data_IF_601572297711
#
_entry.id   IF_601572297711
#
_cell.length_a   1.000
_cell.length_b   1.000
_cell.length_c   1.000
_cell.angle_alpha   90.00
_cell.angle_beta   90.00
_cell.angle_gamma   90.00
#
_symmetry.space_group_name_H-M   'P 1'
#
loop_
_entity.id
_entity.type
_entity.pdbx_description
1 polymer ?
#
# COMPACT_ATOMS: atom_id res chain seq x y z
N UNK A 1 5.45 16.77 -36.10
CA UNK A 1 4.97 17.28 -34.55
C UNK A 1 4.11 16.79 -34.11
N UNK A 2 4.69 15.82 -32.66
CA UNK A 2 3.66 15.60 -31.37
C UNK A 2 4.73 13.93 -30.73
N UNK A 3 5.71 14.37 -30.38
CA UNK A 3 6.76 13.49 -30.02
C UNK A 3 7.16 13.59 -28.39
N UNK A 4 6.54 14.73 -27.98
CA UNK A 4 6.34 15.39 -26.24
C UNK A 4 5.47 15.04 -25.14
N UNK A 5 4.73 13.86 -25.95
CA UNK A 5 3.28 13.59 -24.77
C UNK A 5 3.46 12.62 -24.31
N UNK A 6 4.67 11.39 -24.74
CA UNK A 6 4.24 9.79 -24.18
C UNK A 6 5.18 10.08 -23.16
N UNK A 7 6.39 10.86 -23.07
CA UNK A 7 7.43 10.74 -21.76
C UNK A 7 6.19 11.01 -20.20
N UNK A 8 5.65 12.18 -20.47
CA UNK A 8 5.35 12.53 -19.24
C UNK A 8 4.23 11.77 -18.43
N UNK A 9 3.57 11.36 -19.31
CA UNK A 9 2.64 10.26 -18.72
C UNK A 9 3.33 8.83 -18.50
N UNK A 10 4.41 8.48 -18.63
CA UNK A 10 5.26 7.42 -18.37
C UNK A 10 5.56 7.78 -17.28
N UNK A 11 6.29 9.01 -16.92
CA UNK A 11 7.16 9.57 -15.37
C UNK A 11 5.36 9.53 -13.94
N UNK A 12 4.57 9.92 -14.48
CA UNK A 12 3.20 9.74 -13.70
C UNK A 12 2.93 8.10 -12.67
N UNK A 13 3.44 7.33 -13.23
CA UNK A 13 3.17 6.25 -13.34
C UNK A 13 4.16 5.47 -12.61
N UNK A 14 5.18 6.27 -12.02
CA UNK A 14 6.34 5.59 -11.39
C UNK A 14 5.78 6.11 -9.95
N UNK A 15 5.65 5.84 -8.72
CA UNK A 15 5.23 5.70 -7.50
C UNK A 15 5.20 4.90 -6.47
N UNK A 16 5.36 5.70 -5.38
CA UNK A 16 5.49 4.36 -4.28
C UNK A 16 4.39 4.70 -2.75
N UNK A 17 3.66 4.02 -2.14
CA UNK A 17 3.36 4.06 -0.74
C UNK A 17 1.93 5.09 -1.51
N UNK A 18 1.01 4.53 -2.81
CA UNK A 18 -0.33 4.49 -3.33
C UNK A 18 -1.21 3.92 -2.84
N UNK A 19 -2.42 3.75 -3.38
CA UNK A 19 -3.56 3.22 -2.67
C UNK A 19 -4.15 2.38 -4.48
N UNK A 20 -4.44 0.98 -4.20
CA UNK A 20 -4.93 0.37 -5.61
C UNK A 20 -5.54 -0.67 -5.45
N UNK A 21 -6.36 -0.84 -6.19
CA UNK A 21 -7.59 -1.96 -6.65
C UNK A 21 -8.23 -2.25 -7.42
N UNK A 22 -8.95 -3.49 -7.58
CA UNK A 22 -9.35 -3.93 -8.62
C UNK A 22 -10.78 -3.95 -8.91
N UNK A 23 -11.24 -3.58 -9.86
CA UNK A 23 -12.82 -3.93 -10.22
C UNK A 23 -12.65 -4.13 -11.85
N UNK A 24 -14.16 -5.07 -12.45
CA UNK A 24 -14.00 -5.34 -13.41
C UNK A 24 -13.07 -5.67 -14.24
N UNK A 25 -11.84 -6.02 -13.62
CA UNK A 25 -10.68 -6.82 -14.81
C UNK A 25 -9.98 -5.39 -15.03
N UNK A 26 -9.99 -3.91 -14.17
CA UNK A 26 -9.60 -2.86 -14.56
C UNK A 26 -8.71 -2.70 -12.85
N UNK A 27 -7.55 -2.42 -13.12
CA UNK A 27 -6.53 -1.77 -11.79
C UNK A 27 -7.06 -0.03 -11.74
N UNK A 28 -7.11 -0.12 -10.32
CA UNK A 28 -7.21 1.75 -10.06
C UNK A 28 -6.05 1.86 -9.30
N UNK A 29 -5.34 3.01 -9.03
CA UNK A 29 -4.50 2.99 -9.01
C UNK A 29 -4.71 4.84 -8.56
N UNK A 30 -4.15 4.67 -7.00
CA UNK A 30 -4.59 6.63 -6.51
C UNK A 30 -3.28 7.07 -5.44
N UNK A 31 -2.87 8.21 -5.89
CA UNK A 31 -1.91 8.74 -4.96
C UNK A 31 -0.50 7.94 -4.57
N UNK A 32 0.23 8.04 -3.67
CA UNK A 32 1.26 8.19 -3.40
C UNK A 32 2.43 9.24 -3.82
N UNK A 33 3.69 8.74 -3.79
CA UNK A 33 4.99 9.42 -3.85
C UNK A 33 5.87 9.16 -4.69
N UNK A 34 6.87 10.22 -5.59
CA UNK A 34 8.11 9.54 -6.36
C UNK A 34 9.04 10.65 -5.90
N UNK A 35 10.29 10.17 -5.57
CA UNK A 35 11.66 11.07 -5.53
C UNK A 35 11.69 11.91 -6.86
N UNK A 36 12.04 13.41 -7.02
CA UNK A 36 12.23 13.93 -8.12
C UNK A 36 13.85 14.16 -8.40
N UNK A 37 13.72 13.52 -10.36
CA UNK A 37 14.88 13.55 -10.87
C UNK A 37 15.34 14.37 -11.47
N UNK A 38 14.75 15.58 -11.17
CA UNK A 38 14.99 16.74 -11.70
C UNK A 38 16.09 17.57 -11.10
N UNK A 39 17.54 18.07 -11.43
CA UNK A 39 18.63 18.77 -11.37
C UNK A 39 18.56 20.00 -10.96
N UNK A 40 17.54 20.96 -11.49
CA UNK A 40 17.57 22.67 -11.22
C UNK A 40 16.45 23.22 -10.65
N UNK A 41 15.37 22.51 -10.19
CA UNK A 41 14.36 23.76 -9.55
C UNK A 41 13.67 22.31 -8.29
N UNK A 42 14.89 21.40 -7.64
CA UNK A 42 14.31 21.46 -6.01
C UNK A 42 15.51 20.67 -5.89
N UNK A 43 16.11 20.83 -4.57
CA UNK A 43 17.11 19.91 -3.81
C UNK A 43 17.06 18.33 -4.24
N UNK A 44 18.12 17.71 -4.74
CA UNK A 44 17.88 16.43 -5.59
C UNK A 44 17.85 15.56 -4.49
N UNK A 45 16.36 14.93 -4.59
CA UNK A 45 16.25 14.12 -3.23
C UNK A 45 15.08 14.22 -2.18
N UNK A 46 14.08 15.09 -2.78
CA UNK A 46 13.16 15.38 -2.12
C UNK A 46 11.85 14.53 -2.86
N UNK A 47 10.67 14.33 -1.58
CA UNK A 47 9.70 13.60 -2.28
C UNK A 47 8.80 14.51 -3.08
N UNK A 48 8.08 14.07 -4.27
CA UNK A 48 7.42 14.81 -4.88
C UNK A 48 6.16 14.21 -5.04
N UNK A 49 4.40 14.82 -3.80
CA UNK A 49 3.75 14.20 -3.59
C UNK A 49 3.17 13.52 -5.25
N UNK A 50 2.53 13.30 -5.49
CA UNK A 50 1.41 12.89 -6.98
C UNK A 50 0.29 13.83 -7.31
N UNK A 51 -0.16 14.12 -8.13
CA UNK A 51 -1.54 14.60 -8.01
C UNK A 51 -2.76 13.65 -7.68
N UNK A 52 -3.42 14.20 -6.46
CA UNK A 52 -4.54 13.90 -5.83
C UNK A 52 -5.75 14.44 -6.51
N UNK A 53 -5.89 15.25 -7.78
CA UNK A 53 -7.21 15.44 -8.10
C UNK A 53 -7.11 14.20 -9.52
N UNK A 54 -6.20 13.13 -9.60
CA UNK A 54 -6.45 12.17 -11.01
C UNK A 54 -6.21 10.57 -9.80
N UNK A 55 -6.91 9.89 -11.24
CA UNK A 55 -6.71 8.33 -10.48
C UNK A 55 -6.61 7.66 -11.87
N UNK A 56 -5.53 6.91 -11.94
CA UNK A 56 -5.19 5.69 -13.28
C UNK A 56 -5.92 4.46 -13.33
N UNK A 57 -6.42 4.55 -14.49
CA UNK A 57 -7.09 3.07 -14.58
C UNK A 57 -6.01 2.00 -15.78
N UNK A 58 -5.80 1.26 -15.32
CA UNK A 58 -5.51 -0.04 -16.33
C UNK A 58 -6.43 -1.21 -16.59
N UNK A 59 -6.68 -1.39 -17.76
CA UNK A 59 -7.62 -2.58 -18.33
C UNK A 59 -6.54 -3.72 -18.41
N UNK A 60 -6.83 -4.80 -17.38
CA UNK A 60 -5.64 -5.67 -17.32
C UNK A 60 -5.82 -7.13 -18.83
N UNK A 61 -6.72 -6.84 -19.20
CA UNK A 61 -7.02 -7.31 -20.57
C UNK A 61 -6.24 -6.93 -21.73
N UNK A 62 -6.21 -5.32 -21.76
CA UNK A 62 -5.30 -5.03 -22.95
C UNK A 62 -3.79 -4.15 -22.68
N UNK A 63 -3.86 -4.20 -21.12
CA UNK A 63 -2.48 -3.40 -20.54
C UNK A 63 -2.93 -1.44 -20.83
N UNK A 64 -3.85 -1.39 -21.39
CA UNK A 64 -4.04 0.27 -21.52
C UNK A 64 -4.18 1.21 -20.46
N UNK A 65 -3.46 1.81 -20.50
CA UNK A 65 -3.66 2.98 -19.24
C UNK A 65 -4.38 4.09 -19.72
N UNK A 66 -5.50 4.65 -18.67
CA UNK A 66 -6.31 6.13 -18.34
C UNK A 66 -6.05 6.76 -17.44
N UNK A 67 -6.07 8.09 -17.96
CA UNK A 67 -6.18 9.23 -16.54
C UNK A 67 -7.56 9.55 -16.29
N UNK A 68 -7.77 9.71 -15.20
CA UNK A 68 -9.28 9.87 -14.90
C UNK A 68 -9.25 11.35 -14.12
N UNK A 69 -10.12 12.49 -14.20
CA UNK A 69 -9.77 13.41 -13.06
C UNK A 69 -10.85 13.50 -12.01
N UNK A 70 -10.47 13.44 -11.02
CA UNK A 70 -11.43 14.04 -9.68
C UNK A 70 -11.58 15.29 -9.22
N UNK A 71 -12.53 15.74 -9.05
CA UNK A 71 -13.00 16.89 -8.69
C UNK A 71 -13.53 17.13 -7.07
N UNK A 72 -13.78 18.10 -6.39
CA UNK A 72 -14.29 18.09 -5.21
C UNK A 72 -13.67 18.01 -4.06
N UNK A 73 -13.76 17.58 -2.60
CA UNK A 73 -12.85 17.97 -1.76
C UNK A 73 -11.79 17.06 -1.54
N UNK A 74 -10.77 17.17 -2.78
CA UNK A 74 -9.35 16.50 -2.97
C UNK A 74 -8.72 15.88 -2.16
N UNK A 75 -8.42 15.15 -1.47
CA UNK A 75 -7.14 14.82 -0.24
C UNK A 75 -6.20 15.90 -0.61
N UNK A 76 -5.94 16.38 0.68
CA UNK A 76 -4.30 17.24 0.64
C UNK A 76 -3.09 16.46 0.71
N UNK A 77 -2.09 16.58 0.11
CA UNK A 77 -0.80 15.74 0.36
C UNK A 77 -0.31 15.05 1.01
N UNK A 78 -1.27 13.37 0.72
CA UNK A 78 -0.98 12.52 1.81
C UNK A 78 -0.33 11.59 1.60
N UNK A 79 0.93 10.99 2.51
CA UNK A 79 1.76 9.92 2.00
C UNK A 79 1.45 8.96 3.43
N UNK A 80 1.61 7.51 3.14
CA UNK A 80 1.34 6.51 4.31
C UNK A 80 -0.22 6.33 4.69
N UNK A 81 -1.27 6.89 3.75
CA UNK A 81 -2.86 6.37 4.20
C UNK A 81 -2.86 5.14 4.07
N UNK A 82 -4.16 4.87 4.63
CA UNK A 82 -5.02 3.77 4.05
C UNK A 82 -5.73 3.91 3.46
N UNK A 83 -6.02 2.96 1.79
CA UNK A 83 -6.93 3.21 1.04
C UNK A 83 -8.05 2.01 0.67
N UNK A 84 -9.33 1.96 1.03
CA UNK A 84 -10.16 1.02 0.47
C UNK A 84 -10.98 0.96 -0.04
N UNK A 85 -11.55 0.16 -0.93
CA UNK A 85 -12.59 0.15 -1.80
C UNK A 85 -14.10 -0.66 -1.46
N UNK A 86 -15.25 0.18 -1.10
CA UNK A 86 -16.36 -0.78 -0.92
C UNK A 86 -17.44 -0.49 -1.56
N UNK A 87 -17.90 -1.70 -2.64
CA UNK A 87 -18.43 -1.46 -3.75
C UNK A 87 -18.05 -0.34 -4.63
N UNK A 88 -18.51 1.06 -5.22
CA UNK A 88 -18.02 1.62 -5.88
C UNK A 88 -17.61 2.89 -5.35
N UNK A 89 -17.14 2.27 -3.96
CA UNK A 89 -16.83 3.97 -3.42
C UNK A 89 -15.44 3.48 -3.03
N UNK A 90 -14.20 4.44 -3.19
CA UNK A 90 -13.03 4.76 -2.40
C UNK A 90 -13.02 5.42 -1.30
N UNK A 91 -12.23 4.58 0.01
CA UNK A 91 -12.42 5.81 1.00
C UNK A 91 -10.75 5.79 1.15
N UNK A 92 -10.47 6.54 1.64
CA UNK A 92 -9.27 7.08 2.43
C UNK A 92 -8.94 7.29 3.52
N UNK A 93 -8.45 7.30 4.67
CA UNK A 93 -8.26 7.30 5.75
C UNK A 93 -6.59 7.91 6.52
N UNK A 94 -6.43 8.90 7.42
CA UNK A 94 -4.99 8.74 8.02
C UNK A 94 -3.96 9.55 6.91
N UNK A 95 -2.86 9.14 7.14
CA UNK A 95 -1.58 9.77 6.47
C UNK A 95 -0.96 10.70 7.09
N UNK A 96 0.09 11.47 6.47
CA UNK A 96 0.67 12.80 6.47
C UNK A 96 0.84 13.57 5.39
N UNK A 97 0.56 15.01 5.68
CA UNK A 97 0.91 15.48 4.66
C UNK A 97 2.11 16.20 4.64
N UNK A 98 2.53 16.84 3.10
CA UNK A 98 3.79 17.00 2.52
C UNK A 98 4.65 18.39 3.34
N UNK A 99 3.95 19.16 4.17
CA UNK A 99 4.19 20.08 4.88
C UNK A 99 5.65 20.09 5.67
N UNK A 100 6.44 18.70 5.93
CA UNK A 100 6.77 18.44 6.68
C UNK A 100 7.65 16.23 6.44
N UNK A 101 6.88 15.60 5.38
CA UNK A 101 7.41 14.30 5.27
C UNK A 101 9.12 14.27 4.72
N UNK A 102 9.55 15.15 3.63
CA UNK A 102 10.57 15.35 2.70
C UNK A 102 11.61 15.18 4.02
N UNK A 103 11.84 15.89 5.08
CA UNK A 103 12.84 16.78 5.88
C UNK A 103 12.77 15.44 7.05
N UNK A 104 11.21 14.49 7.33
CA UNK A 104 11.96 14.10 8.48
C UNK A 104 12.22 13.01 9.29
N UNK A 105 12.43 12.26 7.95
CA UNK A 105 13.08 10.69 8.11
C UNK A 105 14.64 11.49 8.05
N UNK A 106 15.03 12.07 7.17
CA UNK A 106 16.48 12.51 7.33
C UNK A 106 16.30 13.42 8.33
N UNK A 107 15.65 14.16 8.96
CA UNK A 107 15.75 15.05 10.29
C UNK A 107 15.64 13.96 11.70
N UNK A 108 14.87 12.99 11.92
CA UNK A 108 14.96 12.14 12.84
C UNK A 108 16.37 11.77 13.05
N UNK A 109 17.15 11.84 12.15
CA UNK A 109 18.59 10.63 12.32
C UNK A 109 19.39 12.02 12.17
N UNK A 110 19.09 13.01 11.75
CA UNK A 110 20.04 14.14 11.55
C UNK A 110 20.25 14.56 13.18
N UNK A 111 18.79 15.09 13.78
CA UNK A 111 18.54 15.63 15.16
C UNK A 111 18.70 14.38 16.35
N UNK A 112 19.12 12.94 16.18
CA UNK A 112 19.13 12.24 17.27
C UNK A 112 20.94 12.16 16.84
N UNK A 113 21.89 12.39 15.86
CA UNK A 113 22.90 12.62 16.15
C UNK A 113 23.61 14.36 16.55
N UNK A 114 22.36 15.03 16.15
CA UNK A 114 22.83 16.50 17.08
C UNK A 114 22.01 17.10 17.97
N UNK A 115 21.82 16.41 18.45
CA UNK A 115 21.04 16.02 19.86
C UNK A 115 22.29 15.86 21.04
N UNK A 116 22.98 15.14 20.39
CA UNK A 116 24.32 14.56 21.24
C UNK A 116 25.72 15.63 21.20
N UNK A 117 25.45 16.89 20.77
CA UNK A 117 26.54 17.98 20.07
C UNK A 117 26.32 18.82 20.56
N UNK A 118 24.81 19.26 21.02
CA UNK A 118 24.89 21.11 21.12
C UNK A 118 23.46 21.03 22.03
N UNK A 119 24.11 22.09 23.69
CA UNK A 119 22.80 22.08 24.57
C UNK A 119 21.81 23.39 23.60
N UNK A 120 20.65 22.64 24.10
CA UNK A 120 19.37 23.54 23.67
C UNK A 120 19.64 24.68 23.31
N UNK A 121 19.27 25.58 22.45
CA UNK A 121 18.52 26.83 22.25
C UNK A 121 17.21 26.48 21.12
N UNK A 122 16.36 26.91 21.67
CA UNK A 122 14.93 26.61 21.47
C UNK A 122 14.42 27.10 20.02
N UNK A 123 14.47 25.83 19.32
CA UNK A 123 13.60 26.21 17.66
C UNK A 123 12.34 25.18 17.90
N UNK A 124 11.07 25.53 17.59
CA UNK A 124 10.29 25.06 17.83
C UNK A 124 10.03 24.19 16.82
N UNK A 125 10.05 22.63 17.04
CA UNK A 125 10.43 21.57 15.71
C UNK A 125 8.92 21.67 15.77
N UNK A 126 8.66 22.19 14.48
CA UNK A 126 7.44 21.67 13.71
C UNK A 126 6.87 19.69 13.46
N UNK A 127 6.10 19.23 13.75
CA UNK A 127 6.09 18.05 13.33
C UNK A 127 4.77 18.56 12.04
N UNK A 128 4.90 17.65 10.97
CA UNK A 128 3.67 17.37 10.41
C UNK A 128 2.38 17.22 11.47
N UNK A 129 0.96 17.38 10.28
CA UNK A 129 0.29 17.17 11.58
C UNK A 129 -0.03 15.55 10.69
N UNK A 130 0.05 14.67 11.29
CA UNK A 130 -0.88 13.62 10.89
C UNK A 130 -2.43 13.70 11.06
N UNK A 131 -3.01 13.22 9.82
CA UNK A 131 -4.36 13.39 9.58
C UNK A 131 -5.05 12.71 10.12
N UNK A 132 -6.71 12.87 10.78
CA UNK A 132 -7.55 11.58 11.22
C UNK A 132 -8.86 12.52 10.52
N UNK A 133 -8.32 12.56 9.50
CA UNK A 133 -9.46 12.86 8.11
C UNK A 133 -9.64 11.70 7.53
N UNK A 134 -11.03 11.87 6.83
CA UNK A 134 -11.62 10.14 6.05
C UNK A 134 -12.57 11.26 4.93
N UNK A 135 -11.91 10.59 3.91
CA UNK A 135 -12.47 11.10 2.65
C UNK A 135 -12.98 9.71 1.51
N UNK A 136 -13.90 9.95 0.70
CA UNK A 136 -14.59 9.04 -0.07
C UNK A 136 -14.65 9.66 -1.54
N UNK A 137 -14.42 8.86 -2.26
CA UNK A 137 -15.09 9.03 -3.87
C UNK A 137 -15.55 8.10 -4.58
N UNK A 138 -16.59 8.22 -5.05
CA UNK A 138 -17.47 7.38 -6.13
C UNK A 138 -16.65 6.88 -7.25
N UNK A 139 -16.25 6.12 -7.66
CA UNK A 139 -15.36 5.65 -8.89
C UNK A 139 -16.48 5.01 -9.41
N UNK A 140 -17.43 4.79 -9.61
CA UNK A 140 -18.50 4.30 -10.80
C UNK A 140 -18.62 5.24 -11.74
N UNK A 141 -18.58 6.36 -11.43
CA UNK A 141 -19.37 7.43 -12.20
C UNK A 141 -18.27 7.76 -13.49
N UNK A 142 -18.29 8.59 -14.42
CA UNK A 142 -17.76 9.33 -15.42
C UNK A 142 -17.32 10.57 -14.93
N UNK A 143 -18.21 11.46 -13.80
CA UNK A 143 -17.20 12.24 -13.11
C UNK A 143 -17.15 11.86 -11.83
N UNK A 144 -16.18 11.91 -10.98
CA UNK A 144 -15.65 10.96 -10.02
C UNK A 144 -15.33 12.47 -8.92
N UNK A 145 -16.03 12.39 -7.60
CA UNK A 145 -15.83 13.91 -6.58
C UNK A 145 -15.66 13.42 -5.12
N UNK A 146 -14.60 13.65 -5.05
CA UNK A 146 -14.09 13.51 -3.61
C UNK A 146 -15.04 14.26 -2.50
N UNK A 147 -15.29 13.56 -1.67
CA UNK A 147 -16.44 13.79 -0.58
C UNK A 147 -15.60 13.98 0.87
N UNK A 148 -15.15 14.83 2.04
CA UNK A 148 -14.62 14.57 3.04
C UNK A 148 -15.65 14.59 3.83
N UNK A 149 -15.69 13.36 4.44
CA UNK A 149 -16.53 12.85 5.60
C UNK A 149 -16.55 13.47 7.00
N UNK A 150 -16.97 14.31 7.48
CA UNK A 150 -16.92 15.53 8.27
C UNK A 150 -18.09 14.95 9.58
N UNK A 151 -19.19 14.35 9.33
CA UNK A 151 -19.92 13.91 10.22
C UNK A 151 -20.29 12.38 10.89
N UNK A 152 -18.82 11.88 10.32
CA UNK A 152 -19.36 10.81 11.59
C UNK A 152 -19.25 10.96 12.61
N UNK A 153 -19.53 9.87 13.24
CA UNK A 153 -19.95 10.21 14.67
C UNK A 153 -18.96 9.07 15.24
N UNK A 154 -19.13 8.54 16.69
CA UNK A 154 -18.73 7.83 17.51
C UNK A 154 -16.91 8.15 17.65
N UNK A 155 -16.40 7.48 18.32
CA UNK A 155 -14.60 6.91 18.60
C UNK A 155 -14.14 7.41 17.36
N UNK A 156 -13.68 8.23 16.92
CA UNK A 156 -12.93 8.60 16.09
C UNK A 156 -11.21 8.04 15.90
N UNK A 157 -10.25 6.83 15.57
CA UNK A 157 -8.90 6.95 15.75
C UNK A 157 -8.62 7.92 15.91
N UNK A 158 -6.76 7.89 16.77
CA UNK A 158 -5.89 9.09 16.61
C UNK A 158 -5.48 9.54 14.99
N UNK A 159 -4.40 9.99 14.88
CA UNK A 159 -4.06 10.47 13.43
C UNK A 159 -3.23 9.42 13.26
N UNK A 160 -2.99 9.07 12.10
CA UNK A 160 -2.30 7.85 11.81
C UNK A 160 -1.63 7.58 10.62
N UNK A 161 -0.12 6.96 10.14
CA UNK A 161 0.26 6.21 9.36
C UNK A 161 0.44 5.06 9.45
N UNK A 162 0.77 4.57 8.16
CA UNK A 162 1.62 3.05 7.77
C UNK A 162 0.19 1.99 8.28
N UNK A 163 -1.21 2.49 8.68
CA UNK A 163 -1.94 1.47 9.55
C UNK A 163 -2.45 0.55 7.84
N UNK A 164 -2.93 -0.67 8.50
CA UNK A 164 -3.46 -1.71 7.53
C UNK A 164 -5.38 -1.43 7.59
N UNK A 165 -6.03 -2.13 6.80
CA UNK A 165 -7.55 -2.08 6.64
C UNK A 165 -7.73 -3.67 5.97
N UNK A 166 -8.92 -3.72 6.69
CA UNK A 166 -9.41 -5.21 6.23
C UNK A 166 -10.99 -4.82 5.78
N UNK A 167 -11.34 -5.00 4.70
CA UNK A 167 -12.86 -4.35 3.94
C UNK A 167 -13.59 -6.12 4.92
N UNK A 168 -14.23 -5.83 5.38
CA UNK A 168 -16.06 -7.02 5.57
C UNK A 168 -17.04 -6.54 5.46
N UNK A 169 -18.23 -7.17 4.80
CA UNK A 169 -19.35 -6.52 4.62
C UNK A 169 -19.10 -5.00 4.19
N UNK A 170 -19.84 -3.99 4.85
CA UNK A 170 -19.98 -2.70 4.77
C UNK A 170 -18.90 -1.52 5.86
N UNK A 171 -18.24 -2.85 6.33
CA UNK A 171 -17.26 -1.82 7.68
C UNK A 171 -15.80 -1.56 7.21
N UNK A 172 -15.49 -0.71 7.21
CA UNK A 172 -14.02 -0.75 7.19
C UNK A 172 -13.37 -0.70 8.30
N UNK A 173 -12.11 -1.91 8.47
CA UNK A 173 -11.56 -2.57 9.89
C UNK A 173 -10.35 -2.00 9.57
N UNK A 174 -9.58 -1.06 10.64
CA UNK A 174 -8.16 -0.48 10.77
C UNK A 174 -7.54 -1.22 11.80
N UNK A 175 -6.03 -1.75 11.92
CA UNK A 175 -5.18 -1.95 12.69
C UNK A 175 -3.78 -0.93 12.55
N UNK A 176 -3.51 -1.10 13.51
CA UNK A 176 -2.14 -0.71 14.24
C UNK A 176 -1.43 1.04 13.36
N UNK A 177 -0.16 1.26 13.30
CA UNK A 177 0.34 2.10 12.40
C UNK A 177 1.09 3.45 13.43
N UNK A 178 1.57 4.07 12.77
CA UNK A 178 2.67 5.25 13.77
C UNK A 178 1.74 6.36 13.86
N UNK A 179 1.27 7.09 14.52
CA UNK A 179 0.52 8.04 15.40
C UNK A 179 1.19 9.08 16.35
N UNK A 180 0.01 9.99 16.47
CA UNK A 180 0.00 11.07 17.61
C UNK A 180 -1.32 10.31 18.79
N UNK A 181 -0.61 11.18 20.11
CA UNK A 181 -2.18 11.02 20.88
C UNK A 181 -1.39 12.15 22.02
N UNK A 182 -2.43 12.55 22.47
CA UNK A 182 -2.06 13.20 23.92
C UNK A 182 -1.51 12.28 24.48
N UNK A 183 -0.59 12.96 25.65
CA UNK A 183 -0.56 13.00 27.26
C UNK A 183 -1.61 12.20 27.94
N UNK A 184 -3.14 12.88 28.09
CA UNK A 184 -4.13 12.44 28.45
C UNK A 184 -4.72 10.86 28.02
N UNK A 185 -4.69 10.57 26.49
CA UNK A 185 -5.13 9.64 25.92
C UNK A 185 -4.05 8.41 26.43
N UNK A 186 -2.70 8.79 26.18
CA UNK A 186 -1.55 7.70 26.31
C UNK A 186 -1.62 7.15 27.57
N UNK A 187 -2.22 7.81 29.07
CA UNK A 187 -2.46 7.52 30.30
C UNK A 187 -3.87 6.77 30.37
N UNK A 188 -4.96 6.98 29.32
CA UNK A 188 -6.15 5.98 29.51
C UNK A 188 -6.09 4.82 28.47
N UNK A 189 -4.82 4.88 27.45
CA UNK A 189 -4.71 3.32 27.01
C UNK A 189 -4.11 2.44 27.67
N UNK A 190 -4.20 1.49 27.18
CA UNK A 190 -3.55 0.23 28.01
C UNK A 190 -1.80 0.58 27.67
N UNK A 191 -1.06 0.26 28.42
CA UNK A 191 0.09 0.68 28.52
C UNK A 191 0.46 -0.85 26.97
N UNK A 192 0.06 -1.70 27.11
CA UNK A 192 0.68 -2.81 26.11
C UNK A 192 -0.07 -2.26 24.69
N UNK A 193 -1.30 -1.41 24.53
CA UNK A 193 -1.51 -0.49 23.26
C UNK A 193 -1.00 0.48 22.36
N UNK A 194 -0.09 1.46 22.96
CA UNK A 194 0.84 2.13 22.46
C UNK A 194 2.02 1.98 22.67
N UNK A 195 3.44 1.93 22.34
CA UNK A 195 4.94 2.44 22.07
C UNK A 195 5.07 3.86 21.65
N UNK A 196 5.29 4.33 23.16
CA UNK A 196 5.60 5.83 22.64
C UNK A 196 7.31 5.66 22.46
N UNK A 197 7.39 6.19 21.29
CA UNK A 197 8.55 6.32 20.87
C UNK A 197 9.16 7.62 21.07
N UNK A 198 8.73 8.48 21.01
CA UNK A 198 8.73 10.54 20.96
C UNK A 198 7.76 11.03 21.60
N UNK A 199 8.53 11.86 22.23
CA UNK A 199 7.57 12.93 23.04
C UNK A 199 7.98 14.59 22.53
N UNK A 200 6.76 15.22 22.10
CA UNK A 200 7.32 16.93 22.00
C UNK A 200 6.04 17.40 22.48
N UNK A 201 6.79 18.99 22.08
CA UNK A 201 5.59 20.01 21.88
C UNK A 201 5.23 20.31 20.92
N UNK A 202 3.64 20.34 20.49
CA UNK A 202 3.53 20.54 18.94
C UNK A 202 2.33 21.75 19.26
N UNK A 203 2.52 22.68 18.65
CA UNK A 203 1.35 24.04 18.39
C UNK A 203 0.82 23.63 17.44
N UNK A 204 -0.27 23.16 17.75
CA UNK A 204 -1.91 22.88 16.81
C UNK A 204 -2.95 23.68 17.90
N UNK A 205 -3.14 24.97 17.23
CA UNK A 205 -3.91 25.45 18.13
C UNK A 205 -3.49 26.12 19.46
N UNK A 206 -3.71 25.35 20.85
CA UNK A 206 -3.31 25.54 21.75
C UNK A 206 -2.09 24.50 21.82
N UNK A 207 -1.01 24.92 22.52
CA UNK A 207 0.20 23.82 23.09
C UNK A 207 -0.04 23.04 23.53
N UNK A 208 0.08 21.68 23.13
CA UNK A 208 -0.06 20.67 23.90
C UNK A 208 1.37 19.56 23.43
N UNK A 209 1.12 18.47 24.39
CA UNK A 209 2.30 17.50 24.86
C UNK A 209 1.81 16.82 23.52
N UNK A 210 2.61 16.08 22.96
CA UNK A 210 1.79 15.13 22.20
C UNK A 210 3.28 13.77 22.39
N UNK A 211 2.53 12.50 22.37
CA UNK A 211 3.18 11.43 22.42
C UNK A 211 3.02 10.41 21.13
N UNK A 212 4.22 10.50 20.35
CA UNK A 212 4.16 9.82 18.90
C UNK A 212 4.74 8.41 19.15
N UNK A 213 4.70 7.31 17.91
CA UNK A 213 4.45 5.98 18.26
C UNK A 213 4.06 5.28 17.70
N UNK A 214 4.15 4.15 18.05
CA UNK A 214 3.24 2.56 17.00
C UNK A 214 2.17 2.36 18.10
N UNK A 215 0.93 1.73 17.54
CA UNK A 215 -0.28 1.42 18.04
C UNK A 215 -0.52 0.19 17.73
N UNK A 216 -1.32 -0.84 18.41
CA UNK A 216 -2.35 -2.36 17.70
C UNK A 216 -3.27 -2.52 17.91
N UNK A 217 -4.41 -0.59 18.40
CA UNK A 217 -5.75 -0.82 17.81
C UNK A 217 -6.16 -1.05 16.66
N UNK A 218 -7.32 -1.66 17.41
CA UNK A 218 -8.65 -1.89 16.05
C UNK A 218 -9.61 -0.80 16.29
N UNK A 219 -9.69 -0.40 14.84
CA UNK A 219 -11.14 0.91 15.31
C UNK A 219 -11.79 0.14 13.75
N UNK A 220 -13.36 0.38 13.81
CA UNK A 220 -14.18 -0.05 12.64
C UNK A 220 -15.01 1.22 12.40
N UNK A 221 -14.99 1.40 11.08
CA UNK A 221 -15.98 2.59 10.09
C UNK A 221 -17.25 1.61 9.54
N UNK A 222 -18.17 1.94 10.12
CA UNK A 222 -19.41 1.72 9.63
C UNK A 222 -19.54 2.64 8.32
N UNK A 223 -19.58 2.21 6.67
CA UNK A 223 -19.71 2.75 5.68
C UNK A 223 -21.78 3.33 5.63
N UNK A 224 -22.18 2.78 5.83
CA UNK A 224 -23.58 2.67 6.21
C UNK A 224 -24.25 3.94 7.53
N UNK A 225 -23.82 3.70 8.34
CA UNK A 225 -24.02 4.94 9.35
C UNK A 225 -23.13 5.51 9.32
N UNK A 226 -21.60 5.90 8.78
CA UNK A 226 -20.95 6.73 9.05
C UNK A 226 -20.60 7.15 10.39
N UNK A 227 -20.27 5.39 11.02
CA UNK A 227 -20.04 5.42 12.95
C UNK A 227 -19.12 5.48 12.56
N UNK A 228 -17.89 5.45 14.06
CA UNK A 228 -16.66 4.60 14.26
C UNK A 228 -16.92 4.44 15.64
N UNK A 229 -16.74 3.19 15.84
CA UNK A 229 -16.41 2.17 16.75
C UNK A 229 -15.24 1.58 17.24
N UNK A 230 -14.76 0.93 18.33
CA UNK A 230 -13.75 0.52 18.77
C UNK A 230 -14.02 -0.88 19.64
N UNK A 231 -13.80 -1.52 19.11
CA UNK A 231 -14.28 -2.97 19.81
C UNK A 231 -12.80 -3.43 20.31
N UNK A 232 -13.89 -4.10 21.11
CA UNK A 232 -13.02 -4.61 22.64
C UNK A 232 -12.25 -6.10 21.77
N UNK A 233 -11.39 -6.38 21.66
CA UNK A 233 -10.68 -7.85 21.24
C UNK A 233 -9.94 -8.59 22.12
N UNK A 234 -9.69 -9.65 22.07
CA UNK A 234 -9.52 -10.67 22.77
C UNK A 234 -8.56 -11.28 22.07
N UNK A 235 -7.59 -12.23 23.43
CA UNK A 235 -6.80 -13.37 23.15
C UNK A 235 -5.55 -12.44 22.97
N UNK A 236 -4.24 -13.09 22.18
CA UNK A 236 -2.91 -12.51 21.83
C UNK A 236 -3.17 -11.58 20.54
N UNK A 237 -3.20 -10.32 21.20
CA UNK A 237 -2.85 -9.24 19.69
C UNK A 237 -1.77 -9.45 19.48
N UNK A 238 -1.37 -8.65 18.25
CA UNK A 238 -0.02 -8.42 18.02
C UNK A 238 0.74 -7.34 18.69
N UNK A 239 1.82 -6.89 19.13
CA UNK A 239 2.46 -6.10 19.11
C UNK A 239 2.52 -4.83 18.68
N UNK A 240 1.76 -3.71 18.62
CA UNK A 240 2.15 -1.98 18.10
C UNK A 240 3.00 -2.09 17.35
N UNK A 241 2.48 -1.78 16.18
CA UNK A 241 3.50 -2.04 14.78
C UNK A 241 2.48 -1.06 13.23
N UNK A 242 3.69 -0.91 12.61
CA UNK A 242 3.19 -0.21 10.98
C UNK A 242 4.10 -0.82 10.06
N UNK A 243 3.77 -0.65 8.97
CA UNK A 243 4.13 -0.96 7.91
C UNK A 243 4.16 -2.85 7.27
N UNK A 244 3.20 -3.20 8.41
CA UNK A 244 2.65 -4.53 8.41
C UNK A 244 1.96 -5.13 7.14
N UNK A 245 1.96 -5.93 6.94
CA UNK A 245 0.81 -6.58 5.32
C UNK A 245 -0.53 -6.69 5.78
N UNK A 246 -1.76 -6.04 5.74
CA UNK A 246 -3.43 -7.49 6.12
C UNK A 246 -4.02 -7.79 4.98
N UNK A 247 -4.53 -9.28 5.24
CA UNK A 247 -5.48 -9.38 4.18
C UNK A 247 -6.70 -10.28 4.79
N UNK A 248 -7.92 -10.35 4.07
CA UNK A 248 -9.18 -11.17 4.33
C UNK A 248 -9.71 -11.86 3.92
N UNK A 249 -9.73 -12.86 4.74
CA UNK A 249 -10.16 -14.94 4.26
C UNK A 249 -11.57 -14.65 4.81
N UNK A 250 -12.82 -14.59 4.49
CA UNK A 250 -13.82 -14.79 4.63
C UNK A 250 -14.33 -13.59 5.89
N UNK A 251 -14.32 -13.88 7.13
CA UNK A 251 -15.09 -13.36 8.63
C UNK A 251 -13.31 -13.16 9.21
N UNK A 252 -12.18 -13.81 8.45
CA UNK A 252 -10.82 -13.60 9.04
C UNK A 252 -9.87 -12.57 8.72
N UNK A 253 -9.42 -11.20 9.52
CA UNK A 253 -8.20 -10.36 8.86
C UNK A 253 -6.96 -10.99 9.61
N UNK A 254 -6.20 -11.51 8.56
CA UNK A 254 -5.47 -11.74 8.90
C UNK A 254 -3.77 -10.34 8.95
N UNK A 255 -2.89 -10.72 9.32
CA UNK A 255 -1.69 -9.51 9.82
C UNK A 255 -0.74 -10.24 9.48
N UNK A 256 0.21 -9.70 8.86
CA UNK A 256 2.02 -10.21 9.11
C UNK A 256 3.20 -9.15 9.04
N UNK A 257 3.96 -8.98 9.73
CA UNK A 257 4.89 -8.54 9.77
C UNK A 257 5.12 -7.27 10.06
N UNK A 258 5.60 -5.89 9.85
CA UNK A 258 6.22 -4.64 10.32
C UNK A 258 6.60 -4.64 11.44
N UNK A 259 7.30 -5.84 12.11
CA UNK A 259 7.99 -5.49 13.50
C UNK A 259 9.33 -6.31 13.41
N UNK A 260 10.03 -6.06 14.12
CA UNK A 260 11.64 -6.30 14.46
C UNK A 260 11.57 -8.16 14.44
N UNK A 261 10.98 -8.94 13.93
CA UNK A 261 11.34 -10.29 14.16
C UNK A 261 11.97 -10.92 12.90
N UNK A 262 12.71 -11.89 13.48
CA UNK A 262 14.06 -12.69 12.83
C UNK A 262 12.55 -13.45 11.60
N UNK A 263 12.09 -13.88 11.68
CA UNK A 263 10.76 -14.51 10.99
C UNK A 263 9.16 -13.87 10.36
N UNK A 264 8.40 -14.03 9.56
CA UNK A 264 8.01 -13.37 9.36
C UNK A 264 6.80 -14.02 10.22
N UNK A 265 6.42 -12.96 11.25
CA UNK A 265 4.71 -13.62 12.03
C UNK A 265 3.56 -13.61 11.26
N UNK A 266 2.37 -14.42 11.93
CA UNK A 266 0.94 -14.10 11.41
C UNK A 266 0.15 -14.31 12.58
N UNK A 267 -0.46 -13.50 12.35
CA UNK A 267 -1.74 -12.97 13.48
C UNK A 267 -3.30 -13.15 12.37
N UNK A 268 -4.09 -13.48 13.15
CA UNK A 268 -5.22 -13.50 12.58
C UNK A 268 -6.55 -12.89 14.09
N UNK A 269 -7.44 -12.13 12.79
CA UNK A 269 -8.60 -11.42 14.33
C UNK A 269 -9.64 -12.11 13.02
N UNK A 270 -10.55 -12.83 14.56
CA UNK A 270 -11.96 -13.22 14.05
C UNK A 270 -12.76 -11.89 13.75
N UNK A 271 -13.26 -11.30 13.12
CA UNK A 271 -14.02 -10.35 12.77
C UNK A 271 -15.61 -10.56 13.52
N UNK A 272 -16.36 -11.41 14.29
CA UNK A 272 -17.28 -11.80 14.42
C UNK A 272 -17.06 -11.76 15.84
N UNK A 273 -16.35 -12.70 16.53
CA UNK A 273 -16.22 -12.86 17.94
C UNK A 273 -14.75 -11.70 18.94
N UNK A 274 -14.44 -10.87 17.60
CA UNK A 274 -13.08 -9.85 17.90
C UNK A 274 -12.13 -10.90 18.75
N UNK A 275 -11.59 -11.55 18.08
CA UNK A 275 -10.59 -12.44 18.93
C UNK A 275 -9.24 -13.03 18.12
N UNK A 276 -8.39 -12.42 18.64
CA UNK A 276 -7.00 -12.68 18.31
C UNK A 276 -6.85 -13.84 18.25
N UNK A 277 -5.86 -14.68 17.57
CA UNK A 277 -4.97 -15.61 17.30
C UNK A 277 -3.67 -15.66 17.06
N UNK A 278 -2.33 -16.18 17.39
CA UNK A 278 -1.24 -16.38 16.49
C UNK A 278 -0.86 -17.29 16.15
N UNK A 279 -0.73 -17.69 15.11
CA UNK A 279 -0.18 -18.66 14.50
C UNK A 279 1.11 -19.62 15.14
N UNK A 280 1.55 -20.40 15.55
CA UNK A 280 2.61 -20.90 15.69
C UNK A 280 3.08 -21.67 14.33
N UNK A 281 4.23 -21.15 14.16
CA UNK A 281 4.86 -21.22 12.60
C UNK A 281 6.05 -21.85 12.71
N UNK A 282 5.81 -24.01 12.19
CA UNK A 282 7.07 -24.50 12.19
C UNK A 282 8.76 -23.36 11.59
N UNK A 283 9.78 -24.00 12.82
CA UNK A 283 11.00 -22.52 11.89
C UNK A 283 11.66 -22.95 10.85
N UNK A 284 11.38 -24.19 10.01
CA UNK A 284 12.25 -24.30 9.53
C UNK A 284 11.73 -24.41 7.98
N UNK A 285 11.12 -23.10 7.57
CA UNK A 285 10.74 -23.08 6.18
C UNK A 285 9.67 -21.59 6.14
N UNK A 286 9.90 -20.68 7.75
CA UNK A 286 9.54 -19.24 7.30
C UNK A 286 10.04 -18.15 6.16
N UNK A 287 9.38 -17.17 5.92
CA UNK A 287 9.88 -16.26 5.29
C UNK A 287 10.64 -15.48 6.34
N UNK A 288 11.63 -14.31 5.91
CA UNK A 288 12.53 -13.66 6.79
C UNK A 288 11.33 -12.27 7.17
N UNK A 289 11.88 -12.00 8.74
CA UNK A 289 10.82 -10.63 8.96
C UNK A 289 11.07 -9.65 8.13
N UNK A 290 9.81 -8.95 7.84
CA UNK A 290 9.96 -7.85 6.92
C UNK A 290 8.63 -6.79 6.90
N UNK A 291 8.77 -5.47 6.68
CA UNK A 291 7.95 -4.63 6.47
C UNK A 291 7.73 -4.30 5.45
N UNK A 292 6.83 -3.46 4.68
CA UNK A 292 6.48 -2.36 3.30
C UNK A 292 6.01 -3.65 2.44
N UNK A 293 6.11 -5.33 2.86
CA UNK A 293 5.53 -6.02 2.00
C UNK A 293 4.21 -5.76 1.78
N UNK A 294 3.66 -6.83 0.62
CA UNK A 294 2.26 -7.36 0.72
C UNK A 294 1.67 -8.33 0.80
N UNK A 295 0.34 -8.39 1.01
CA UNK A 295 -0.19 -9.76 1.99
C UNK A 295 -1.52 -9.78 0.82
N UNK A 296 -2.01 -10.74 0.06
CA UNK A 296 -2.93 -10.83 -0.93
C UNK A 296 -3.79 -12.00 -0.83
N UNK A 297 -5.12 -12.40 -0.38
CA UNK A 297 -5.49 -13.58 -0.21
C UNK A 297 -6.04 -14.19 -1.68
N UNK A 298 -5.63 -15.58 -2.21
CA UNK A 298 -5.43 -16.16 -3.26
C UNK A 298 -6.40 -17.48 -3.44
N UNK A 299 -6.87 -17.83 -2.42
CA UNK A 299 -7.85 -18.97 -2.28
C UNK A 299 -8.64 -19.03 -0.74
N UNK A 300 -9.54 -20.09 -0.58
CA UNK A 300 -10.33 -19.93 0.37
C UNK A 300 -9.30 -19.93 1.82
N UNK A 301 -7.90 -20.42 1.59
CA UNK A 301 -7.12 -20.90 2.86
C UNK A 301 -5.62 -20.60 2.23
N UNK A 302 -5.53 -19.46 1.11
CA UNK A 302 -4.13 -19.19 0.86
C UNK A 302 -3.86 -17.48 0.92
N UNK A 303 -2.88 -17.59 1.41
CA UNK A 303 -1.99 -16.15 1.75
C UNK A 303 -1.02 -15.75 0.71
N UNK A 304 -0.81 -14.78 -0.30
CA UNK A 304 0.26 -14.42 -1.08
C UNK A 304 0.76 -13.54 -0.79
N UNK A 305 2.16 -13.77 -0.19
CA UNK A 305 3.23 -12.47 0.32
C UNK A 305 4.25 -11.91 -1.07
N UNK A 306 4.63 -10.97 -1.44
CA UNK A 306 5.64 -10.35 -1.88
C UNK A 306 6.28 -9.55 -1.32
N UNK A 307 7.68 -9.33 -1.62
CA UNK A 307 8.53 -8.31 -1.62
C UNK A 307 8.77 -7.98 0.12
N UNK A 308 8.78 -6.63 0.20
CA UNK A 308 8.68 -5.99 1.31
C UNK A 308 10.40 -5.35 1.59
N UNK A 309 11.09 -5.22 2.85
CA UNK A 309 12.21 -4.47 3.36
C UNK A 309 12.17 -5.78 4.27
N UNK A 310 13.28 -6.12 4.10
CA UNK A 310 13.62 -7.43 5.17
C UNK A 310 14.74 -6.95 6.31
N UNK A 311 14.23 -7.45 7.80
CA UNK A 311 15.28 -7.57 8.81
C UNK A 311 17.04 -6.91 8.52
N UNK A 312 17.28 -7.54 7.30
CA UNK A 312 18.57 -7.77 6.82
C UNK A 312 18.93 -5.86 5.98
N UNK A 313 18.14 -5.39 6.04
CA UNK A 313 18.20 -3.87 5.04
C UNK A 313 17.89 -4.18 3.45
N UNK A 314 17.55 -5.47 3.64
CA UNK A 314 17.55 -5.54 1.76
C UNK A 314 16.33 -5.65 1.49
N UNK A 315 15.89 -5.03 0.03
CA UNK A 315 14.69 -5.02 -0.30
C UNK A 315 14.63 -6.43 -1.20
N UNK A 316 12.69 -6.66 -0.84
CA UNK A 316 13.01 -8.24 -1.07
C UNK A 316 12.21 -8.92 -2.75
N UNK A 317 12.40 -9.46 -2.85
CA UNK A 317 11.61 -10.03 -4.37
C UNK A 317 11.41 -11.45 -4.58
N UNK A 318 10.91 -11.73 -3.13
CA UNK A 318 10.98 -13.19 -2.95
C UNK A 318 9.68 -13.26 -2.88
N UNK A 319 8.67 -14.56 -3.13
CA UNK A 319 7.32 -14.68 -3.20
C UNK A 319 7.17 -15.74 -2.42
N UNK A 320 5.98 -16.00 -1.62
CA UNK A 320 5.94 -17.03 -1.05
C UNK A 320 3.93 -17.21 -0.27
N UNK A 321 3.67 -18.50 -0.09
CA UNK A 321 1.98 -18.79 -0.24
C UNK A 321 2.26 -19.21 1.33
N UNK A 322 1.07 -18.31 2.28
CA UNK A 322 1.10 -19.48 3.60
C UNK A 322 -0.18 -20.02 3.53
N UNK A 323 -0.59 -21.36 3.79
CA UNK A 323 -1.90 -22.00 4.05
C UNK A 323 -2.13 -21.62 5.11
N UNK A 324 -3.30 -20.98 5.09
CA UNK A 324 -3.80 -21.38 7.10
C UNK A 324 -4.54 -22.46 7.37
N UNK A 325 -4.82 -23.24 7.07
CA UNK A 325 -5.26 -24.43 7.25
C UNK A 325 -4.73 -25.45 7.70
N UNK A 326 -2.88 -25.66 7.25
CA UNK A 326 -1.88 -26.21 6.89
C UNK A 326 -0.78 -25.42 8.21
N UNK A 327 -0.57 -24.62 8.28
CA UNK A 327 -0.50 -23.53 8.94
C UNK A 327 0.98 -23.49 8.83
N UNK A 328 1.35 -23.98 6.74
CA UNK A 328 2.50 -23.92 6.77
C UNK A 328 2.90 -23.06 5.56
N UNK A 329 4.00 -22.40 5.13
CA UNK A 329 5.31 -21.71 4.36
C UNK A 329 5.17 -22.33 3.28
N UNK A 330 4.84 -21.72 1.89
CA UNK A 330 5.48 -22.31 0.94
C UNK A 330 6.67 -21.59 0.41
N UNK A 331 7.87 -21.32 -0.47
CA UNK A 331 8.14 -20.42 -0.87
C UNK A 331 7.95 -20.60 -2.46
N UNK A 332 7.51 -19.54 -3.43
CA UNK A 332 7.07 -19.83 -4.95
C UNK A 332 8.37 -19.80 -5.68
N UNK A 333 8.27 -20.54 -6.70
CA UNK A 333 8.84 -19.93 -8.04
C UNK A 333 8.50 -19.16 -8.88
N UNK A 334 8.87 -17.94 -9.25
CA UNK A 334 8.21 -16.46 -10.06
C UNK A 334 9.49 -16.06 -11.22
N UNK A 335 8.72 -15.66 -12.45
CA UNK A 335 9.70 -15.27 -13.20
C UNK A 335 9.76 -13.46 -12.71
N UNK A 336 9.88 -13.17 -11.76
CA UNK A 336 9.99 -11.39 -11.66
C UNK A 336 11.06 -11.31 -10.00
N UNK A 337 12.26 -12.46 -10.61
CA UNK A 337 13.25 -12.58 -9.26
C UNK A 337 14.09 -11.57 -9.35
N UNK A 338 14.25 -10.72 -10.34
CA UNK A 338 15.13 -9.73 -10.40
C UNK A 338 14.45 -8.29 -10.16
N UNK A 339 13.28 -8.33 -9.63
CA UNK A 339 12.67 -7.34 -9.14
C UNK A 339 11.94 -7.06 -7.64
N UNK A 340 13.21 -6.46 -7.09
CA UNK A 340 12.51 -6.00 -5.43
C UNK A 340 11.83 -5.00 -5.58
N UNK A 341 10.90 -5.20 -4.80
CA UNK A 341 9.66 -4.56 -4.26
C UNK A 341 9.61 -3.98 -2.68
N UNK A 342 9.68 -2.86 -2.88
CA UNK A 342 8.68 -2.24 -1.04
C UNK A 342 7.54 -1.24 -1.72
N UNK A 343 6.74 -0.57 -0.58
CA UNK A 343 5.86 -0.13 -0.94
C UNK A 343 4.99 0.16 -2.08
N UNK A 344 5.03 -0.83 -2.65
CA UNK A 344 3.92 -1.89 -3.60
C UNK A 344 2.57 -1.84 -3.47
N UNK A 345 1.82 -2.20 -4.67
CA UNK A 345 0.65 -2.27 -3.86
C UNK A 345 0.05 -4.26 -4.43
N UNK A 346 -0.64 -5.04 -4.14
CA UNK A 346 -0.73 -5.93 -4.71
C UNK A 346 -2.46 -6.31 -4.78
N UNK A 347 -3.39 -6.99 -5.74
CA UNK A 347 -4.65 -7.60 -5.54
C UNK A 347 -4.85 -8.45 -5.87
N UNK A 348 -6.02 -8.67 -5.49
CA UNK A 348 -6.37 -10.28 -6.58
C UNK A 348 -7.30 -10.00 -7.77
N UNK A 349 -6.56 -10.58 -8.45
CA UNK A 349 -7.12 -10.04 -10.00
C UNK A 349 -8.25 -11.17 -10.32
N UNK A 350 -8.77 -11.34 -11.17
CA UNK A 350 -10.27 -12.18 -11.56
C UNK A 350 -10.01 -13.74 -11.64
N UNK A 351 -8.68 -14.13 -11.99
CA UNK A 351 -8.25 -15.84 -12.26
C UNK A 351 -7.24 -16.25 -11.22
N UNK A 352 -7.70 -15.19 -10.06
CA UNK A 352 -6.91 -15.72 -8.76
C UNK A 352 -5.42 -15.23 -8.68
N UNK A 353 -5.17 -14.68 -10.20
CA UNK A 353 -3.63 -13.97 -9.78
C UNK A 353 -3.53 -12.69 -8.93
N UNK A 354 -2.48 -12.93 -8.69
CA UNK A 354 -1.94 -11.42 -7.74
C UNK A 354 -1.42 -10.89 -8.67
N UNK A 355 -2.33 -9.47 -8.40
CA UNK A 355 -1.87 -8.00 -9.40
C UNK A 355 -0.64 -7.40 -8.36
N UNK A 356 0.65 -6.73 -8.49
CA UNK A 356 1.47 -6.07 -7.95
C UNK A 356 1.58 -4.92 -8.70
N UNK A 357 1.39 -3.80 -8.15
CA UNK A 357 1.96 -2.52 -9.18
C UNK A 357 2.85 -1.40 -8.37
N UNK A 358 3.96 -0.71 -9.13
CA UNK A 358 4.32 0.27 -8.29
C UNK A 358 5.32 -0.45 -7.68
N UNK A 359 5.60 0.74 -6.35
CA UNK A 359 6.52 0.34 -5.36
C UNK A 359 7.83 0.85 -5.68
N UNK A 360 8.95 0.76 -5.16
CA UNK A 360 10.34 1.21 -5.29
C UNK A 360 10.60 -0.10 -5.03
N UNK A 361 12.70 -0.55 -6.23
CA UNK A 361 13.02 -1.30 -6.52
C UNK A 361 14.00 -0.98 -5.18
N UNK A 362 14.40 0.06 -4.68
CA UNK A 362 15.48 -0.22 -3.68
C UNK A 362 14.72 1.05 -2.64
N UNK A 363 15.41 0.60 -1.23
CA UNK A 363 14.68 1.45 -0.42
C UNK A 363 16.22 1.74 0.58
N UNK A 364 16.43 3.20 0.47
CA UNK A 364 17.88 3.37 1.09
C UNK A 364 17.27 3.98 2.59
N UNK A 365 17.46 2.69 3.32
CA UNK A 365 17.42 3.75 4.67
C UNK A 365 18.89 3.39 5.28
N UNK A 366 19.41 5.29 5.30
CA UNK A 366 20.79 5.61 5.44
C UNK A 366 20.62 5.48 7.42
N UNK A 367 21.87 5.16 7.98
CA UNK A 367 22.33 4.53 9.31
C UNK A 367 23.45 6.00 9.34
N UNK A 368 23.61 6.53 8.44
CA UNK A 368 24.94 7.42 8.55
C UNK A 368 24.83 9.03 7.70
N UNK A 369 25.39 9.76 7.67
CA UNK A 369 25.57 11.38 7.68
C UNK A 369 26.67 10.61 5.88
N UNK A 370 27.57 9.74 5.40
CA UNK A 370 28.78 9.58 4.58
C UNK A 370 27.61 8.96 4.02
N UNK A 371 27.13 7.98 4.27
CA UNK A 371 25.90 7.14 3.04
C UNK A 371 25.22 7.77 2.54
N UNK A 372 24.35 9.01 3.15
CA UNK A 372 23.19 9.98 2.81
C UNK A 372 24.00 11.02 1.40
N UNK A 373 25.25 11.42 1.22
CA UNK A 373 25.50 11.74 0.43
C UNK A 373 25.75 11.10 -1.16
N UNK A 374 26.19 9.69 -0.63
CA UNK A 374 26.30 8.73 -2.21
C UNK A 374 24.70 7.68 -2.12
N UNK A 375 23.42 7.99 -1.83
CA UNK A 375 22.70 6.86 -1.57
C UNK A 375 22.29 7.34 -3.24
N UNK A 376 22.05 5.78 -3.57
CA UNK A 376 21.50 5.87 -5.34
C UNK A 376 20.08 6.50 -4.86
N UNK A 377 19.61 7.53 -6.09
CA UNK A 377 18.34 7.77 -5.92
C UNK A 377 16.80 6.79 -5.91
N UNK A 378 15.97 6.86 -5.02
CA UNK A 378 14.98 5.73 -5.00
C UNK A 378 14.36 5.61 -6.36
N UNK A 379 14.30 4.63 -7.00
CA UNK A 379 14.21 3.78 -8.43
C UNK A 379 12.72 3.63 -7.67
N UNK A 380 11.42 4.42 -7.94
CA UNK A 380 10.21 4.43 -8.65
C UNK A 380 9.99 3.36 -9.67
N UNK A 381 8.95 2.36 -9.80
CA UNK A 381 8.65 1.18 -10.57
C UNK A 381 6.98 1.97 -10.90
N UNK A 382 6.72 1.65 -12.02
CA UNK A 382 5.78 1.85 -13.09
C UNK A 382 4.67 0.41 -13.52
N UNK A 383 5.84 -0.68 -13.47
CA UNK A 383 5.37 -2.05 -13.64
C UNK A 383 4.41 -2.75 -13.14
N UNK A 384 3.34 -3.50 -13.74
CA UNK A 384 2.41 -4.16 -13.20
C UNK A 384 3.13 -5.30 -13.78
N UNK A 385 2.73 -6.70 -12.58
CA UNK A 385 3.31 -7.84 -12.28
C UNK A 385 1.83 -8.81 -12.35
N UNK A 386 1.95 -10.25 -12.61
CA UNK A 386 1.07 -10.45 -12.88
C UNK A 386 1.51 -12.28 -12.36
N UNK A 387 1.14 -12.60 -11.15
CA UNK A 387 1.54 -13.71 -10.81
C UNK A 387 0.77 -15.27 -10.45
N UNK A 388 0.60 -16.01 -11.02
CA UNK A 388 -0.37 -17.03 -11.35
C UNK A 388 0.21 -17.76 -10.24
N UNK A 389 -0.97 -17.85 -9.83
CA UNK A 389 -1.80 -18.89 -7.88
C UNK A 389 -1.69 -19.91 -8.18
N UNK A 390 -2.96 -20.19 -9.75
CA UNK A 390 -3.07 -21.54 -9.51
C UNK A 390 -3.30 -21.45 -11.46
N UNK A 391 -3.02 -22.69 -11.69
CA UNK A 391 -3.26 -23.49 -13.06
C UNK A 391 -4.59 -22.44 -14.18
N UNK A 392 -4.26 -21.58 -14.85
CA UNK A 392 -5.59 -21.42 -15.85
C UNK A 392 -6.03 -22.36 -15.91
N UNK A 393 -7.01 -21.72 -16.53
CA UNK A 393 -8.34 -22.56 -17.57
C UNK A 393 -7.89 -22.66 -19.23
N UNK A 394 -7.94 -23.50 -19.45
CA UNK A 394 -7.99 -24.05 -21.02
C UNK A 394 -8.41 -22.71 -21.64
N UNK A 395 -9.22 -22.21 -21.59
CA UNK A 395 -9.68 -20.88 -22.39
C UNK A 395 -8.93 -20.13 -22.10
N UNK A 396 -8.75 -19.30 -20.86
CA UNK A 396 -7.24 -18.60 -20.47
C UNK A 396 -5.85 -18.76 -21.68
N UNK A 397 -5.53 -20.13 -21.14
CA UNK A 397 -4.11 -20.58 -22.04
C UNK A 397 -4.64 -20.33 -23.49
N UNK A 398 -5.82 -20.34 -24.12
CA UNK A 398 -6.47 -20.46 -25.49
C UNK A 398 -6.11 -18.79 -26.25
N UNK A 399 -6.86 -17.64 -25.24
CA UNK A 399 -6.68 -16.50 -25.15
C UNK A 399 -5.65 -15.76 -25.39
N UNK A 400 -4.49 -16.32 -24.26
CA UNK A 400 -2.65 -16.27 -24.15
C UNK A 400 -1.99 -16.51 -25.16
N UNK A 401 -2.97 -17.38 -26.03
CA UNK A 401 -1.89 -18.22 -26.95
C UNK A 401 -1.75 -17.55 -28.20
N UNK A 402 -3.07 -17.48 -28.43
CA UNK A 402 -3.23 -17.06 -29.57
C UNK A 402 -3.11 -15.31 -29.41
N UNK A 403 -3.18 -14.69 -27.90
CA UNK A 403 -3.04 -13.19 -28.45
C UNK A 403 -1.13 -12.56 -28.27
N UNK A 404 -0.46 -13.58 -27.65
CA UNK A 404 0.55 -13.57 -27.86
C UNK A 404 1.64 -13.99 -29.04
N UNK A 405 0.61 -15.04 -30.34
CA UNK A 405 1.22 -15.61 -31.50
C UNK A 405 0.18 -14.99 -32.36
N UNK A 406 -0.50 -13.46 -32.38
CA UNK A 406 -1.03 -12.62 -33.28
C UNK A 406 -1.21 -13.18 -34.80
N UNK A 407 0.25 -12.95 -35.03
CA UNK A 407 0.47 -12.86 -36.47
C UNK A 407 0.23 -14.11 -37.26
N UNK A 408 0.30 -15.20 -36.29
CA UNK A 408 -0.23 -17.22 -36.73
C UNK A 408 -1.70 -16.82 -37.32
N UNK A 409 -2.20 -16.32 -36.27
CA UNK A 409 -3.80 -16.17 -36.72
C UNK A 409 -4.97 -15.31 -37.17
N UNK A 410 -3.41 -14.13 -37.83
CA UNK A 410 -4.27 -13.11 -38.50
C UNK A 410 -5.70 -13.21 -38.83
N UNK A 411 -6.15 -14.00 -40.27
CA UNK A 411 -6.73 -14.17 -40.87
C UNK A 411 -7.77 -14.87 -40.49
N UNK A 412 -8.08 -15.98 -39.26
CA UNK A 412 -8.76 -16.36 -38.58
C UNK A 412 -9.49 -15.62 -37.30
N UNK A 413 -8.82 -14.78 -36.81
CA UNK A 413 -9.58 -13.70 -35.89
C UNK A 413 -10.74 -12.99 -36.59
N UNK A 414 -11.20 -12.79 -37.61
CA UNK A 414 -12.18 -12.40 -38.26
C UNK A 414 -13.27 -13.10 -38.31
N UNK A 415 -13.45 -14.27 -38.05
CA UNK A 415 -13.96 -15.68 -38.01
C UNK A 415 -15.01 -16.17 -36.44
N UNK A 416 -14.20 -15.31 -35.81
CA UNK A 416 -14.85 -15.31 -34.38
C UNK A 416 -15.75 -14.48 -34.50
N UNK A 417 -17.09 -15.22 -33.46
CA UNK A 417 -18.06 -14.70 -33.14
C UNK A 417 -17.34 -12.96 -32.02
N UNK A 418 -18.01 -12.43 -32.53
CA UNK A 418 -17.63 -10.82 -32.40
C UNK A 418 -17.15 -10.53 -30.22
N UNK A 419 -17.81 -10.93 -29.37
CA UNK A 419 -17.54 -11.24 -28.24
C UNK A 419 -15.87 -12.10 -28.18
N UNK A 420 -15.59 -12.88 -28.88
CA UNK A 420 -14.44 -13.51 -28.46
C UNK A 420 -13.42 -12.67 -29.14
N UNK A 421 -13.46 -12.65 -30.55
CA UNK A 421 -12.69 -11.61 -31.15
C UNK A 421 -12.35 -10.68 -31.06
N UNK A 422 -13.26 -9.51 -30.12
CA UNK A 422 -12.67 -8.19 -28.98
C UNK A 422 -11.68 -8.54 -27.77
N UNK A 423 -12.23 -9.82 -27.11
CA UNK A 423 -11.44 -10.26 -26.25
C UNK A 423 -9.76 -10.72 -26.81
N UNK A 424 -9.62 -11.52 -27.21
CA UNK A 424 -8.48 -11.89 -28.44
C UNK A 424 -7.81 -10.62 -28.70
N UNK A 425 -8.26 -9.37 -29.28
CA UNK A 425 -7.71 -8.34 -29.84
C UNK A 425 -7.10 -7.81 -28.50
N UNK A 426 -8.09 -7.59 -27.31
CA UNK A 426 -7.54 -7.01 -26.07
C UNK A 426 -6.27 -7.55 -25.58
N UNK A 427 -6.39 -9.05 -26.12
CA UNK A 427 -5.17 -9.93 -25.46
C UNK A 427 -3.97 -9.75 -26.16
N UNK A 428 -4.31 -9.07 -27.81
CA UNK A 428 -3.10 -8.74 -28.39
C UNK A 428 -1.88 -7.75 -28.45
N UNK A 429 -3.13 -6.78 -27.28
CA UNK A 429 -2.93 -5.27 -27.46
C UNK A 429 -1.84 -5.52 -26.28
N UNK A 430 -2.40 -6.02 -25.17
CA UNK A 430 -2.15 -6.75 -23.85
C UNK A 430 -0.58 -7.07 -23.86
N UNK A 431 -0.40 -8.17 -24.75
CA UNK A 431 1.45 -8.60 -25.34
C UNK A 431 1.85 -7.96 -26.05
N UNK A 432 1.49 -6.77 -27.00
CA UNK A 432 2.44 -6.11 -27.57
C UNK A 432 2.85 -4.90 -26.41
N UNK A 433 2.25 -4.36 -25.59
CA UNK A 433 2.40 -3.92 -23.93
C UNK A 433 3.55 -4.01 -23.93
N UNK A 434 3.30 -5.31 -23.26
CA UNK A 434 4.04 -5.91 -23.10
C UNK A 434 5.75 -5.93 -23.40
N UNK A 435 5.39 -6.44 -24.64
CA UNK A 435 6.76 -6.39 -25.35
C UNK A 435 7.28 -4.85 -25.34
N UNK A 436 6.79 -3.93 -25.42
CA UNK A 436 7.65 -3.07 -25.76
C UNK A 436 8.32 -2.37 -24.00
N UNK A 437 7.88 -2.80 -22.92
CA UNK A 437 8.94 -2.78 -21.87
C UNK A 437 9.76 -3.93 -21.58
N UNK A 438 9.88 -4.87 -22.65
CA UNK A 438 11.15 -5.60 -22.56
C UNK A 438 12.31 -5.87 -23.08
N UNK A 439 11.97 -4.33 -24.09
CA UNK A 439 12.57 -4.03 -25.10
C UNK A 439 13.07 -2.41 -25.11
N UNK A 440 12.97 -1.91 -24.07
CA UNK A 440 13.47 -0.41 -23.67
C UNK A 440 13.89 -0.71 -22.03
#
# INVERSE_FOLDING_TARGET
MDAGRADGAGSRLERSSHTAFIRNNTLFVWGGYQVSRLPEQVEAGQDVVLPRDEIWLCDLDSGMWQQKTISGDVPSDLSGFCGANVNDTLYVFGGCDSAGYSNQERRIISDLVSCLQTSCTNQDVCFPPFLKKMFSADVSQPCCSWTRLTDAKGTTPSPRNEHSCWVHRERLIYFGGYGCKTIGEVRNTLSSSFIVEEMSWATIGDTLFRCWGWNNEVHVFDTRSSTWSKPETQGPAPAPRGSHAGALLGNKGYLSGGAETAELDIFCLDLESWTWTQFDLLPSCAPLGRSMHTMTPTSDSNLFVYGGLGIDGNTLNDAWQFNTRRREWVKLTHPHKDKPRVCHTACLGKDDDVVVFGGSSNLCIHMDLVSVLRSPVQNHCRDVFIFQTRPYSLYRLCEDFIGGNSELFRLQLDWLPSKLCSKIRKRVEFFSAMKLVLTA
#
